data_IF_227145571356
#
_entry.id   IF_227145571356
#
_cell.length_a   1.000
_cell.length_b   1.000
_cell.length_c   1.000
_cell.angle_alpha   90.00
_cell.angle_beta   90.00
_cell.angle_gamma   90.00
#
_symmetry.space_group_name_H-M   'P 1'
#
loop_
_entity.id
_entity.type
_entity.pdbx_description
1 polymer ?
#
# COMPACT_ATOMS: atom_id res chain seq x y z
N UNK A 1 -24.92 -21.97 10.37
CA UNK A 1 -25.59 -21.82 11.86
C UNK A 1 -24.48 -20.56 12.69
N UNK A 2 -23.23 -20.58 12.30
CA UNK A 2 -22.96 -20.16 13.24
C UNK A 2 -22.26 -18.86 12.34
N UNK A 3 -21.90 -18.47 11.34
CA UNK A 3 -22.36 -17.33 10.12
C UNK A 3 -23.56 -16.29 10.51
N UNK A 4 -24.26 -17.42 10.30
CA UNK A 4 -25.80 -16.57 10.75
C UNK A 4 -26.41 -16.02 12.52
N UNK A 5 -25.55 -16.86 13.20
CA UNK A 5 -25.63 -16.36 14.59
C UNK A 5 -24.29 -15.17 14.97
N UNK A 6 -22.95 -15.30 14.35
CA UNK A 6 -22.32 -14.06 14.47
C UNK A 6 -22.68 -12.71 13.86
N UNK A 7 -23.15 -13.02 12.65
CA UNK A 7 -23.44 -12.26 11.53
C UNK A 7 -22.26 -12.09 10.82
N UNK A 8 -21.30 -12.87 10.77
CA UNK A 8 -19.74 -12.75 10.14
C UNK A 8 -18.99 -14.17 9.57
N UNK A 9 -18.49 -13.63 8.76
CA UNK A 9 -17.82 -15.43 8.42
C UNK A 9 -16.78 -15.53 9.54
N UNK A 10 -16.82 -16.76 9.84
CA UNK A 10 -16.09 -18.09 10.90
C UNK A 10 -14.92 -18.38 10.55
N UNK A 11 -13.78 -18.30 11.57
CA UNK A 11 -12.60 -19.26 11.48
C UNK A 11 -13.00 -20.39 12.41
N UNK A 12 -12.98 -21.43 11.81
CA UNK A 12 -13.63 -23.02 12.56
C UNK A 12 -12.45 -23.80 13.00
N UNK A 13 -12.45 -24.30 13.94
CA UNK A 13 -11.42 -25.63 14.45
C UNK A 13 -12.60 -26.82 14.98
N UNK A 14 -12.39 -27.85 14.09
CA UNK A 14 -13.15 -28.84 14.55
C UNK A 14 -12.35 -30.19 14.86
N UNK A 15 -12.71 -31.54 15.01
CA UNK A 15 -12.24 -32.72 14.98
C UNK A 15 -13.51 -33.80 14.84
N UNK A 16 -13.38 -34.64 14.41
CA UNK A 16 -14.13 -35.95 14.24
C UNK A 16 -13.40 -37.43 14.53
N UNK A 17 -14.40 -38.22 15.91
CA UNK A 17 -13.64 -39.30 16.34
C UNK A 17 -15.05 -40.30 16.21
N UNK A 18 -14.74 -41.50 15.71
CA UNK A 18 -15.65 -42.37 15.61
C UNK A 18 -17.12 -41.75 14.77
N UNK A 19 -16.49 -40.97 13.97
CA UNK A 19 -17.71 -40.97 12.90
C UNK A 19 -18.48 -39.40 13.19
N UNK A 20 -18.03 -38.63 15.00
CA UNK A 20 -19.06 -37.75 15.24
C UNK A 20 -18.33 -36.84 15.44
N UNK A 21 -18.76 -35.33 15.00
CA UNK A 21 -17.78 -34.10 14.98
C UNK A 21 -18.01 -33.49 16.00
N UNK A 22 -16.83 -32.94 16.65
CA UNK A 22 -16.76 -31.88 17.67
C UNK A 22 -15.97 -30.66 17.84
N UNK A 23 -16.92 -29.54 17.77
CA UNK A 23 -16.56 -28.33 17.84
C UNK A 23 -15.36 -27.52 18.71
N UNK A 24 -14.13 -27.80 18.35
CA UNK A 24 -13.33 -27.00 19.75
C UNK A 24 -13.27 -25.77 19.76
N UNK A 25 -13.26 -25.03 18.07
CA UNK A 25 -12.88 -23.76 18.90
C UNK A 25 -14.15 -22.76 17.24
N UNK A 26 -14.26 -21.29 17.77
CA UNK A 26 -14.79 -20.46 16.32
C UNK A 26 -14.22 -19.18 16.98
N UNK A 27 -14.15 -18.67 16.01
CA UNK A 27 -13.70 -17.09 15.73
C UNK A 27 -13.77 -16.43 14.45
N UNK A 28 -13.79 -15.16 14.95
CA UNK A 28 -13.94 -14.29 13.65
C UNK A 28 -13.13 -14.23 12.85
N UNK A 29 -12.91 -14.78 11.62
CA UNK A 29 -11.48 -15.11 10.86
C UNK A 29 -10.50 -14.00 10.06
N UNK A 30 -9.18 -13.79 10.60
CA UNK A 30 -8.41 -12.90 10.10
C UNK A 30 -8.59 -13.27 8.70
N UNK A 31 -8.38 -11.58 8.07
CA UNK A 31 -8.92 -11.79 6.71
C UNK A 31 -7.57 -10.31 5.95
N UNK A 32 -7.46 -10.89 4.38
CA UNK A 32 -6.93 -9.43 3.71
C UNK A 32 -7.85 -8.33 3.72
N UNK A 33 -7.57 -7.04 3.05
CA UNK A 33 -8.57 -5.95 2.87
C UNK A 33 -9.46 -6.57 1.93
N UNK A 34 -8.72 -7.12 0.76
CA UNK A 34 -9.69 -7.64 -0.32
C UNK A 34 -10.68 -8.92 0.22
N UNK A 35 -10.64 -9.92 0.69
CA UNK A 35 -11.46 -10.87 1.82
C UNK A 35 -12.49 -9.96 2.94
N UNK A 36 -11.50 -8.88 3.26
CA UNK A 36 -12.90 -8.06 4.32
C UNK A 36 -14.16 -7.61 3.25
N UNK A 37 -13.27 -6.83 2.31
CA UNK A 37 -14.28 -6.08 1.33
C UNK A 37 -15.25 -7.11 0.39
N UNK A 38 -15.10 -8.32 -0.18
CA UNK A 38 -15.52 -9.57 -0.01
C UNK A 38 -16.94 -10.00 0.50
N UNK A 39 -16.31 -10.26 1.66
CA UNK A 39 -16.90 -10.58 2.90
C UNK A 39 -17.86 -9.93 2.79
N UNK A 40 -18.01 -8.26 3.27
CA UNK A 40 -19.05 -7.70 3.59
C UNK A 40 -19.79 -7.57 2.44
N UNK A 41 -19.66 -7.36 1.15
CA UNK A 41 -20.43 -7.20 0.05
C UNK A 41 -21.06 -8.86 -0.04
N UNK A 42 -21.06 -10.06 0.47
CA UNK A 42 -21.54 -11.64 0.17
C UNK A 42 -22.27 -11.38 0.99
N UNK A 43 -22.09 -11.10 2.44
CA UNK A 43 -22.97 -10.91 3.75
C UNK A 43 -24.40 -9.72 3.18
N UNK A 44 -24.15 -8.96 2.46
CA UNK A 44 -25.38 -8.13 1.98
C UNK A 44 -26.27 -8.88 1.34
N UNK A 45 -25.66 -9.52 0.30
CA UNK A 45 -26.14 -10.13 -0.85
C UNK A 45 -27.18 -11.50 -0.34
N UNK A 46 -26.72 -12.52 0.75
CA UNK A 46 -26.94 -12.84 1.40
C UNK A 46 -28.44 -12.70 2.32
N UNK A 47 -28.32 -11.61 2.49
CA UNK A 47 -29.49 -10.70 3.29
C UNK A 47 -28.91 -11.00 4.71
N UNK A 48 -27.58 -11.49 5.05
CA UNK A 48 -27.28 -11.55 6.67
C UNK A 48 -27.00 -10.02 7.05
N UNK A 49 -26.36 -8.72 6.25
CA UNK A 49 -26.11 -7.36 6.88
C UNK A 49 -26.82 -7.01 5.85
N UNK A 50 -27.41 -5.27 6.45
CA UNK A 50 -27.37 -4.69 5.84
C UNK A 50 -26.21 -3.87 5.26
N UNK A 51 -26.43 -2.65 4.27
CA UNK A 51 -25.59 -2.07 3.48
C UNK A 51 -24.34 -0.84 4.19
N UNK A 52 -25.93 -0.43 5.42
CA UNK A 52 -24.69 0.34 6.93
C UNK A 52 -24.03 -0.64 7.69
N UNK A 53 -24.29 -2.21 8.06
CA UNK A 53 -23.56 -2.74 8.94
C UNK A 53 -22.72 -3.41 8.29
N UNK A 54 -22.67 -3.41 7.06
CA UNK A 54 -21.11 -3.87 5.80
C UNK A 54 -20.47 -3.08 6.15
N UNK A 55 -20.48 -1.67 6.12
CA UNK A 55 -19.86 -0.35 6.07
C UNK A 55 -18.95 -0.74 7.49
N UNK A 56 -19.44 -0.42 7.85
CA UNK A 56 -19.36 -1.08 9.56
C UNK A 56 -18.38 -1.93 9.67
N UNK A 57 -18.46 -3.35 8.99
CA UNK A 57 -17.58 -4.59 8.69
C UNK A 57 -16.12 -4.20 8.14
N UNK A 58 -15.67 -2.81 7.54
CA UNK A 58 -14.18 -2.97 6.98
C UNK A 58 -13.68 -1.74 7.16
N UNK A 59 -12.38 -1.66 8.13
CA UNK A 59 -11.58 -0.88 8.83
C UNK A 59 -11.10 -0.17 7.54
N UNK A 60 -11.05 1.16 7.80
CA UNK A 60 -10.81 2.36 6.67
C UNK A 60 -9.56 2.25 6.30
N UNK A 61 -8.55 1.55 6.62
CA UNK A 61 -7.05 0.91 6.91
C UNK A 61 -7.21 -0.25 5.41
N UNK A 62 -8.05 -0.24 5.68
CA UNK A 62 -7.89 -1.80 4.88
C UNK A 62 -8.59 -1.48 3.02
N UNK A 63 -9.16 0.04 3.43
CA UNK A 63 -9.70 0.32 1.88
C UNK A 63 -8.72 1.21 1.42
N UNK A 64 -7.58 1.57 2.40
CA UNK A 64 -6.45 2.38 1.43
C UNK A 64 -5.39 1.47 0.52
N UNK A 65 -5.47 0.48 1.21
CA UNK A 65 -4.17 -0.67 1.22
C UNK A 65 -4.91 -1.32 -0.26
N UNK A 66 -6.31 -1.39 -0.24
CA UNK A 66 -6.81 -1.51 -1.97
C UNK A 66 -6.82 -0.77 -2.94
N UNK A 67 -6.09 0.79 -2.50
CA UNK A 67 -5.85 1.98 -3.41
C UNK A 67 -4.79 2.12 -4.08
N UNK A 68 -4.14 0.89 -3.48
CA UNK A 68 -2.20 1.38 -3.63
C UNK A 68 -1.80 0.24 -4.67
N UNK A 69 -1.46 -0.25 -5.31
CA UNK A 69 -0.18 -1.01 -6.01
C UNK A 69 0.17 -2.67 -4.70
N UNK A 70 0.07 -3.50 -4.96
CA UNK A 70 0.08 -4.57 -3.80
C UNK A 70 1.40 -5.59 -4.56
N UNK A 71 2.22 -6.32 -3.85
CA UNK A 71 2.54 -7.63 -4.64
C UNK A 71 2.21 -8.45 -4.54
N UNK A 72 2.21 -9.04 -5.58
CA UNK A 72 1.56 -10.72 -6.02
C UNK A 72 1.62 -11.83 -4.56
N UNK A 73 0.88 -12.42 -4.25
CA UNK A 73 0.93 -12.37 -2.99
C UNK A 73 1.92 -14.20 -2.63
N UNK A 74 1.93 -15.00 -3.43
CA UNK A 74 2.79 -16.02 -3.65
C UNK A 74 4.50 -15.35 -4.16
N UNK A 75 4.67 -14.52 -4.83
CA UNK A 75 5.98 -14.22 -5.25
C UNK A 75 6.52 -13.43 -3.83
N UNK A 76 5.80 -12.63 -3.48
CA UNK A 76 6.61 -11.78 -1.62
C UNK A 76 6.82 -12.69 -0.65
N UNK A 77 5.83 -13.83 -0.94
CA UNK A 77 6.31 -15.17 0.31
C UNK A 77 7.50 -15.70 0.41
N UNK A 78 8.42 -15.77 -1.06
CA UNK A 78 9.15 -16.38 -1.26
C UNK A 78 10.66 -15.66 -1.46
N UNK A 79 10.52 -14.26 -1.35
CA UNK A 79 10.99 -13.16 -1.53
C UNK A 79 11.86 -12.88 0.06
N UNK A 80 13.18 -12.56 0.03
CA UNK A 80 14.17 -12.68 1.00
C UNK A 80 13.31 -11.34 1.46
N UNK A 81 13.48 -10.74 2.84
CA UNK A 81 13.72 -9.59 3.62
C UNK A 81 14.94 -9.00 3.89
N UNK A 82 15.36 -8.05 3.25
CA UNK A 82 16.90 -7.74 3.50
C UNK A 82 17.00 -6.36 4.43
N UNK A 83 16.16 -5.61 4.40
CA UNK A 83 15.88 -4.47 5.62
C UNK A 83 14.28 -4.26 5.75
N UNK A 84 14.55 -3.81 6.87
CA UNK A 84 12.97 -2.56 6.93
C UNK A 84 13.22 -1.39 7.96
N UNK A 85 12.36 -0.88 7.63
CA UNK A 85 12.39 0.61 8.08
C UNK A 85 10.64 1.14 8.36
N UNK A 86 10.31 2.26 8.27
CA UNK A 86 9.14 2.67 8.35
C UNK A 86 8.14 2.95 7.56
N UNK A 87 6.97 2.26 7.40
CA UNK A 87 5.85 2.49 6.69
C UNK A 87 5.76 4.06 6.26
N UNK A 88 5.83 4.56 5.07
CA UNK A 88 5.59 6.12 4.85
C UNK A 88 4.84 6.42 4.26
N UNK A 89 4.81 5.71 3.18
CA UNK A 89 3.62 5.74 2.27
C UNK A 89 3.32 4.44 1.44
N UNK A 90 2.12 4.21 1.38
CA UNK A 90 1.46 2.80 1.46
C UNK A 90 2.04 2.09 -0.07
N UNK A 91 1.78 0.96 -0.54
CA UNK A 91 2.44 0.69 -1.48
C UNK A 91 3.36 -0.22 -1.93
N UNK A 92 3.13 -1.12 -3.31
CA UNK A 92 4.38 -1.58 -3.64
C UNK A 92 4.88 -1.59 -4.93
N UNK A 93 6.28 -1.06 -4.25
CA UNK A 93 7.10 -0.92 -5.56
C UNK A 93 8.48 -1.54 -6.52
N UNK A 94 8.77 -1.94 -7.10
CA UNK A 94 10.05 -2.59 -7.62
C UNK A 94 10.33 -1.85 -8.96
N UNK A 95 11.59 -2.04 -8.97
CA UNK A 95 12.91 -0.90 -9.62
C UNK A 95 13.94 -1.33 -9.31
N UNK A 96 14.59 -0.18 -10.43
CA UNK A 96 16.13 -0.83 -10.51
C UNK A 96 17.00 0.89 -9.74
N UNK A 97 17.65 0.55 -8.47
CA UNK A 97 18.40 1.34 -7.92
C UNK A 97 18.62 2.53 -8.22
N UNK A 98 18.66 4.05 -7.81
CA UNK A 98 19.42 4.77 -8.59
C UNK A 98 19.29 5.83 -6.95
N UNK A 99 20.68 6.49 -7.17
CA UNK A 99 20.95 7.20 -6.14
C UNK A 99 20.89 8.98 -5.96
N UNK A 100 20.87 8.91 -7.23
CA UNK A 100 20.42 10.35 -7.33
C UNK A 100 19.11 10.65 -7.49
N UNK A 101 18.59 11.77 -7.65
CA UNK A 101 17.65 12.56 -8.06
C UNK A 101 17.66 12.67 -9.67
N UNK A 102 18.55 13.24 -10.49
CA UNK A 102 18.45 12.98 -11.72
C UNK A 102 18.47 12.57 -12.74
N UNK A 103 19.30 11.25 -12.11
CA UNK A 103 19.28 9.82 -12.85
C UNK A 103 17.88 9.14 -12.53
N UNK A 104 17.45 9.04 -11.60
CA UNK A 104 15.60 8.60 -11.21
C UNK A 104 15.36 9.14 -12.13
N UNK A 105 15.06 10.49 -12.26
CA UNK A 105 13.78 11.18 -12.62
C UNK A 105 14.72 10.96 -14.48
N UNK A 106 15.84 10.62 -15.56
CA UNK A 106 15.94 10.69 -16.54
C UNK A 106 15.68 9.44 -16.86
N UNK A 107 15.60 7.97 -15.65
CA UNK A 107 15.27 6.94 -16.35
C UNK A 107 14.29 6.26 -16.43
N UNK A 108 13.14 6.84 -15.18
CA UNK A 108 11.84 7.02 -15.11
C UNK A 108 11.14 7.68 -16.40
N UNK A 109 11.79 8.98 -16.67
CA UNK A 109 10.85 9.65 -17.87
C UNK A 109 11.29 8.90 -19.23
N UNK A 110 12.51 7.82 -19.38
CA UNK A 110 11.58 6.55 -19.92
C UNK A 110 11.28 5.40 -19.78
N UNK A 111 10.55 5.66 -18.91
CA UNK A 111 9.67 4.08 -18.73
C UNK A 111 10.21 3.17 -18.01
N UNK A 112 11.32 3.55 -17.40
CA UNK A 112 12.41 2.29 -16.45
C UNK A 112 11.26 2.50 -14.66
N UNK A 113 11.43 0.94 -14.11
CA UNK A 113 10.85 1.37 -13.22
C UNK A 113 12.34 1.30 -11.82
N UNK A 114 11.69 2.49 -11.31
CA UNK A 114 13.09 3.10 -10.54
C UNK A 114 12.91 3.19 -9.24
N UNK A 115 13.83 2.66 -8.24
CA UNK A 115 14.03 2.82 -6.89
C UNK A 115 14.74 3.90 -6.53
N UNK A 116 14.32 5.29 -6.03
CA UNK A 116 15.06 6.20 -5.79
C UNK A 116 15.80 6.19 -4.20
N UNK A 117 16.90 5.57 -4.41
CA UNK A 117 17.59 5.15 -2.89
C UNK A 117 18.51 6.35 -2.50
N UNK A 118 18.05 7.01 -1.03
CA UNK A 118 19.08 8.36 -0.87
C UNK A 118 19.26 7.93 0.63
N UNK A 119 20.25 8.70 1.21
CA UNK A 119 20.25 9.03 2.43
C UNK A 119 19.25 9.28 3.11
N UNK A 120 19.02 10.56 2.71
CA UNK A 120 17.56 11.33 3.46
C UNK A 120 17.42 12.16 1.56
N UNK A 121 15.86 12.68 1.56
CA UNK A 121 15.54 13.66 0.65
C UNK A 121 15.36 14.87 1.18
N UNK A 122 15.55 16.07 -0.11
CA UNK A 122 15.50 17.79 -0.05
C UNK A 122 14.84 17.74 -0.88
N UNK A 123 14.15 19.20 -1.20
CA UNK A 123 12.85 19.41 -1.85
C UNK A 123 14.20 19.60 -3.72
N UNK A 124 15.18 19.40 -4.02
CA UNK A 124 15.63 19.89 -4.97
C UNK A 124 15.54 18.23 -5.59
N UNK A 125 15.35 16.57 -4.95
CA UNK A 125 14.88 15.37 -5.23
C UNK A 125 13.78 15.09 -5.56
N UNK A 126 12.75 16.56 -5.73
CA UNK A 126 10.87 16.35 -5.81
C UNK A 126 10.98 15.67 -7.51
N UNK A 127 11.55 16.22 -8.69
CA UNK A 127 11.45 15.50 -9.53
C UNK A 127 12.15 13.83 -9.62
N UNK A 128 13.02 13.58 -9.53
CA UNK A 128 13.45 12.10 -9.07
C UNK A 128 12.27 11.14 -8.37
N UNK A 129 11.92 11.67 -7.37
CA UNK A 129 10.95 10.95 -6.80
C UNK A 129 9.53 10.87 -7.36
N UNK A 130 9.38 12.11 -8.41
CA UNK A 130 7.82 11.77 -9.17
C UNK A 130 8.31 10.55 -10.47
N UNK A 131 9.20 10.95 -10.38
CA UNK A 131 9.57 10.03 -11.98
C UNK A 131 9.87 8.27 -11.21
N UNK A 132 10.03 8.37 -9.55
CA UNK A 132 10.33 6.67 -9.44
C UNK A 132 8.96 5.92 -8.87
N UNK A 133 9.20 5.03 -9.15
CA UNK A 133 8.06 3.58 -8.20
C UNK A 133 8.06 4.04 -6.83
N UNK A 134 9.22 3.68 -6.45
CA UNK A 134 9.00 4.16 -4.82
C UNK A 134 10.59 4.65 -4.14
N UNK A 135 10.38 5.23 -2.95
CA UNK A 135 11.47 6.13 -2.28
C UNK A 135 12.07 5.37 -0.89
N UNK A 136 13.55 4.76 -1.16
CA UNK A 136 14.07 4.46 0.31
C UNK A 136 14.84 5.37 1.15
N UNK A 137 14.81 5.58 1.91
CA UNK A 137 15.50 6.26 2.77
C UNK A 137 16.29 5.59 3.89
N UNK A 138 18.02 6.24 4.16
CA UNK A 138 18.53 5.19 5.48
C UNK A 138 17.70 6.36 6.07
N UNK A 139 17.64 7.49 6.66
CA UNK A 139 17.46 8.35 7.63
C UNK A 139 15.98 9.15 8.04
N UNK A 140 15.42 9.52 8.53
CA UNK A 140 13.92 10.23 8.42
C UNK A 140 12.61 9.34 9.10
N UNK A 141 11.78 10.18 9.59
CA UNK A 141 10.00 9.76 10.18
C UNK A 141 9.02 9.51 9.35
N UNK A 142 7.87 9.30 9.77
CA UNK A 142 7.00 9.81 9.13
C UNK A 142 6.23 11.33 9.08
N UNK A 143 7.15 12.16 9.48
CA UNK A 143 7.21 13.26 9.08
C UNK A 143 8.19 14.04 8.27
N UNK A 144 8.80 13.62 7.98
CA UNK A 144 10.52 13.65 7.15
C UNK A 144 9.92 14.12 5.93
N UNK A 145 10.78 15.04 4.85
CA UNK A 145 10.44 15.04 3.86
C UNK A 145 10.02 13.96 2.66
N UNK A 146 10.90 12.58 2.48
CA UNK A 146 10.12 11.89 2.11
C UNK A 146 9.05 11.55 1.97
N UNK A 147 8.68 10.75 3.67
CA UNK A 147 7.71 10.95 4.05
C UNK A 147 6.27 11.25 3.47
N UNK A 148 6.29 12.61 3.83
CA UNK A 148 5.38 13.78 3.50
C UNK A 148 4.98 14.10 1.87
N UNK A 149 6.54 14.27 0.92
CA UNK A 149 6.28 14.27 -0.33
C UNK A 149 6.06 13.26 -0.85
N UNK A 150 6.27 11.69 -0.49
CA UNK A 150 6.09 10.64 -1.68
C UNK A 150 4.29 10.07 -1.42
N UNK A 151 3.69 10.65 -0.19
CA UNK A 151 1.82 10.42 0.26
C UNK A 151 1.81 11.40 -0.82
N UNK A 152 2.13 12.73 -0.97
CA UNK A 152 1.36 13.74 -1.81
C UNK A 152 1.52 13.30 -3.42
N UNK A 153 2.58 12.24 -3.68
CA UNK A 153 2.47 12.02 -5.12
C UNK A 153 2.33 10.62 -5.10
N UNK A 154 1.28 9.81 -4.13
CA UNK A 154 1.19 8.34 -4.28
C UNK A 154 1.87 7.55 -4.19
N UNK A 155 3.58 7.85 -4.20
CA UNK A 155 4.25 7.05 -4.65
C UNK A 155 4.68 5.89 -3.15
N UNK A 156 5.32 4.94 -3.27
CA UNK A 156 5.55 3.99 -2.21
C UNK A 156 6.81 3.80 -1.53
N UNK A 157 6.90 4.71 0.35
CA UNK A 157 8.21 4.97 0.26
C UNK A 157 7.86 4.01 1.98
N UNK A 158 9.66 3.80 1.86
CA UNK A 158 9.84 3.45 3.11
C UNK A 158 11.02 3.99 3.63
N UNK A 159 11.17 4.77 5.05
CA UNK A 159 11.83 5.81 5.63
C UNK A 159 12.25 5.24 6.72
N UNK A 160 13.91 5.40 7.22
CA UNK A 160 14.26 5.53 8.42
C UNK A 160 14.69 4.13 8.43
N UNK A 161 15.20 3.54 7.26
CA UNK A 161 15.91 2.32 7.24
C UNK A 161 17.51 2.04 7.52
N UNK A 162 17.56 1.88 9.03
CA UNK A 162 19.13 2.38 9.12
C UNK A 162 19.95 0.95 9.22
N UNK A 163 19.69 0.07 8.78
CA UNK A 163 19.90 -0.93 8.26
C UNK A 163 20.96 -1.03 6.94
N UNK A 164 20.59 0.02 6.49
CA UNK A 164 21.23 0.10 4.99
C UNK A 164 22.36 1.14 5.24
N UNK A 165 23.39 0.90 4.18
CA UNK A 165 24.40 1.86 4.24
C UNK A 165 24.63 2.88 2.93
N UNK A 166 24.42 3.42 2.17
CA UNK A 166 24.65 4.23 1.64
C UNK A 166 26.18 4.80 1.33
N UNK A 167 27.00 4.31 0.09
CA UNK A 167 28.01 5.12 -0.85
C UNK A 167 27.38 5.96 -1.89
N UNK A 168 27.31 7.45 -1.60
CA UNK A 168 26.88 7.79 -2.67
C UNK A 168 27.52 7.85 -4.05
N UNK A 169 29.03 8.56 -3.77
CA UNK A 169 30.28 8.23 -4.89
C UNK A 169 30.32 6.63 -5.58
N UNK A 170 30.38 5.80 -4.98
CA UNK A 170 30.88 4.43 -4.97
C UNK A 170 29.44 4.14 -5.91
N UNK A 171 27.98 4.73 -5.86
CA UNK A 171 26.97 3.97 -6.19
C UNK A 171 26.66 2.68 -5.54
N UNK A 172 26.78 2.55 -4.43
CA UNK A 172 26.65 1.32 -3.98
C UNK A 172 25.71 1.54 -2.28
N UNK A 173 24.89 0.61 -2.36
CA UNK A 173 24.08 0.04 -1.33
C UNK A 173 24.51 -1.24 -0.58
N UNK A 174 24.96 -1.34 0.77
CA UNK A 174 25.13 -2.53 1.52
C UNK A 174 24.01 -2.35 2.53
N UNK A 175 23.72 -3.72 2.42
CA UNK A 175 23.02 -4.55 3.27
C UNK A 175 23.40 -5.89 4.34
N UNK A 176 23.69 -5.29 5.29
CA UNK A 176 24.78 -6.92 5.80
C UNK A 176 25.74 -7.06 5.44
N UNK A 177 25.84 -8.27 4.64
CA UNK A 177 27.14 -8.98 4.03
C UNK A 177 26.70 -8.72 2.02
N UNK A 178 25.43 -8.19 2.09
CA UNK A 178 25.05 -8.16 0.89
C UNK A 178 24.98 -6.79 0.27
N UNK A 179 26.04 -6.48 -0.77
CA UNK A 179 26.40 -4.95 -1.78
C UNK A 179 25.37 -4.58 -3.05
N UNK A 180 24.41 -4.23 -3.32
CA UNK A 180 23.74 -3.49 -4.67
C UNK A 180 24.55 -2.52 -4.94
N UNK A 181 24.24 -2.71 -6.34
CA UNK A 181 24.98 -1.52 -7.41
C UNK A 181 23.77 -0.61 -7.61
N UNK A 182 24.10 0.19 -8.38
CA UNK A 182 23.14 0.89 -9.56
C UNK A 182 22.72 0.16 -10.51
N UNK A 183 21.59 0.09 -10.72
CA UNK A 183 21.25 -1.04 -12.08
C UNK A 183 20.59 -2.47 -11.07
N UNK A 184 21.08 -2.72 -10.21
CA UNK A 184 20.19 -3.69 -9.43
C UNK A 184 18.88 -3.08 -9.06
N UNK A 185 18.37 -4.37 -9.08
CA UNK A 185 16.57 -4.41 -8.72
C UNK A 185 16.01 -4.53 -7.23
N UNK A 186 15.57 -3.94 -6.60
CA UNK A 186 14.52 -4.16 -4.92
C UNK A 186 13.59 -4.00 -5.70
N UNK A 187 12.76 -4.24 -4.11
CA UNK A 187 10.83 -4.27 -3.91
C UNK A 187 11.17 -3.24 -2.99
N UNK A 188 9.90 -2.12 -2.58
CA UNK A 188 9.88 -1.96 -1.57
C UNK A 188 8.07 -2.05 -1.21
N UNK A 189 7.72 -2.79 0.32
CA UNK A 189 6.42 -2.41 0.53
C UNK A 189 6.33 -1.30 1.85
N UNK A 190 5.95 -0.18 0.97
CA UNK A 190 5.41 0.89 1.91
C UNK A 190 4.39 0.96 2.83
N UNK A 191 3.77 -0.30 2.66
CA UNK A 191 2.16 -0.66 3.80
C UNK A 191 3.10 -1.45 5.20
N UNK A 192 3.46 -2.30 4.83
CA UNK A 192 4.75 -2.69 5.84
C UNK A 192 5.85 -2.51 6.33
N UNK A 193 6.58 -1.36 5.65
CA UNK A 193 8.07 -1.13 5.63
C UNK A 193 9.22 -2.00 5.63
N UNK A 194 9.16 -3.58 4.40
CA UNK A 194 9.74 -4.30 3.84
C UNK A 194 10.48 -4.04 2.84
N UNK A 195 12.23 -4.29 2.56
CA UNK A 195 12.81 -3.91 1.51
C UNK A 195 12.92 -5.18 1.25
N UNK A 196 12.99 -5.89 0.20
CA UNK A 196 13.23 -7.03 -0.59
C UNK A 196 14.37 -7.06 -1.33
N UNK A 197 14.82 -8.49 -1.72
CA UNK A 197 15.73 -8.12 -2.58
C UNK A 197 15.14 -8.96 -4.41
N UNK A 198 15.47 -7.70 -5.02
CA UNK A 198 15.44 -8.14 -6.73
C UNK A 198 13.95 -7.71 -6.89
N UNK A 199 13.44 -8.15 -7.98
CA UNK A 199 12.25 -7.66 -8.46
C UNK A 199 11.05 -8.47 -8.33
N UNK A 200 10.12 -7.81 -7.44
CA UNK A 200 9.05 -8.85 -7.22
C UNK A 200 7.51 -8.14 -7.80
N UNK A 201 7.14 -9.13 -8.36
CA UNK A 201 5.85 -8.96 -9.28
C UNK A 201 4.71 -7.83 -9.06
N UNK A 202 4.39 -7.03 -9.10
CA UNK A 202 3.49 -6.21 -8.77
C UNK A 202 1.99 -6.24 -9.53
N UNK A 203 0.83 -6.31 -8.53
CA UNK A 203 -0.48 -6.18 -9.23
C UNK A 203 -1.27 -4.72 -9.05
N UNK A 204 -1.29 -3.73 -9.88
CA UNK A 204 -2.37 -2.75 -9.84
C UNK A 204 -3.20 -2.55 -9.18
N UNK A 205 -3.40 -1.44 -8.40
CA UNK A 205 -4.48 -1.91 -7.63
C UNK A 205 -5.86 -1.61 -8.55
N UNK A 206 -6.41 -2.48 -8.33
CA UNK A 206 -7.85 -2.87 -9.21
C UNK A 206 -8.70 -2.37 -7.88
N UNK A 207 -9.66 -1.28 -8.48
CA UNK A 207 -10.71 -0.69 -8.01
C UNK A 207 -12.06 -2.00 -8.72
N UNK A 208 -12.37 -3.22 -7.90
CA UNK A 208 -12.96 -4.09 -8.31
C UNK A 208 -14.44 -3.55 -8.51
N UNK A 209 -15.61 -4.38 -9.13
CA UNK A 209 -17.11 -3.98 -8.88
C UNK A 209 -17.86 -4.19 -7.42
N UNK A 210 -16.94 -4.82 -6.43
CA UNK A 210 -17.42 -4.78 -5.05
C UNK A 210 -16.95 -3.61 -4.55
N UNK A 211 -15.35 -2.89 -4.60
CA UNK A 211 -15.18 -1.59 -4.22
C UNK A 211 -16.22 -0.54 -4.58
N UNK A 212 -16.66 -0.66 -5.33
CA UNK A 212 -17.30 0.46 -6.58
C UNK A 212 -18.98 0.30 -5.67
N UNK A 213 -19.79 -0.78 -6.05
CA UNK A 213 -20.32 -1.09 -4.65
C UNK A 213 -20.49 -0.62 -3.66
N UNK A 214 -19.48 -1.27 -2.36
CA UNK A 214 -19.11 -1.23 -1.04
C UNK A 214 -18.92 0.51 -0.92
N UNK A 215 -18.53 1.15 -1.78
CA UNK A 215 -17.89 3.12 -1.70
C UNK A 215 -19.32 3.67 -2.12
N UNK A 216 -20.16 2.84 -2.65
CA UNK A 216 -21.96 3.39 -3.03
C UNK A 216 -22.69 3.73 -1.61
N UNK A 217 -22.45 2.43 -0.90
CA UNK A 217 -23.18 2.34 0.35
C UNK A 217 -22.60 3.50 1.89
N UNK A 218 -21.23 3.76 1.17
CA UNK A 218 -20.11 4.42 1.99
C UNK A 218 -21.08 6.14 1.90
N UNK A 219 -20.82 6.11 0.63
CA UNK A 219 -21.32 7.13 0.38
C UNK A 219 -22.76 7.80 0.59
N UNK A 220 -23.61 6.94 0.51
CA UNK A 220 -25.13 7.44 0.78
C UNK A 220 -25.47 7.09 2.81
N UNK A 221 -24.61 6.66 3.33
CA UNK A 221 -24.41 6.49 4.55
C UNK A 221 -23.95 7.99 5.28
N UNK A 222 -23.01 8.60 4.54
CA UNK A 222 -22.03 9.77 5.03
C UNK A 222 -23.13 10.72 5.42
N UNK A 223 -22.58 11.63 6.07
CA UNK A 223 -22.74 13.14 6.30
C UNK A 223 -21.55 14.08 5.84
N UNK A 224 -21.07 14.56 6.20
CA UNK A 224 -19.65 14.78 5.88
C UNK A 224 -19.68 14.67 3.98
N UNK A 225 -19.24 15.88 3.47
CA UNK A 225 -18.68 16.18 2.05
C UNK A 225 -17.12 16.04 2.18
N UNK A 226 -16.20 15.60 1.15
CA UNK A 226 -15.07 15.45 0.95
C UNK A 226 -14.42 16.62 0.18
N UNK A 227 -13.60 17.53 1.05
CA UNK A 227 -12.84 18.78 0.02
C UNK A 227 -11.50 18.10 -0.12
N UNK A 228 -10.72 18.39 -1.32
CA UNK A 228 -9.11 18.19 -1.01
C UNK A 228 -8.40 19.64 -1.30
N UNK A 229 -7.36 19.64 -0.93
CA UNK A 229 -6.40 20.41 -1.45
C UNK A 229 -6.32 20.76 -3.38
N UNK A 230 -5.96 21.67 -4.05
CA UNK A 230 -5.96 21.95 -5.22
C UNK A 230 -5.60 22.95 -6.11
N UNK A 231 -4.52 23.34 -6.08
CA UNK A 231 -3.83 24.38 -7.11
C UNK A 231 -3.55 24.70 -8.34
N UNK A 232 -3.90 23.41 -8.93
CA UNK A 232 -3.40 23.28 -10.57
C UNK A 232 -4.99 22.92 -11.13
N UNK A 233 -5.33 23.20 -12.32
CA UNK A 233 -6.49 22.77 -12.97
C UNK A 233 -6.36 21.05 -13.25
N UNK A 234 -4.83 20.77 -13.26
CA UNK A 234 -4.52 18.90 -13.40
C UNK A 234 -4.78 18.66 -12.06
N UNK A 235 -4.76 18.73 -10.94
CA UNK A 235 -4.93 18.63 -9.22
C UNK A 235 -6.14 18.13 -9.31
N UNK A 236 -7.33 19.57 -9.94
CA UNK A 236 -9.07 19.55 -9.45
C UNK A 236 -9.39 18.37 -10.04
N UNK A 237 -9.03 18.17 -11.43
CA UNK A 237 -9.40 17.46 -12.32
C UNK A 237 -9.09 16.21 -11.85
N UNK A 238 -8.13 15.49 -10.98
CA UNK A 238 -7.90 14.31 -10.37
C UNK A 238 -8.63 14.20 -9.35
N UNK A 239 -8.90 15.37 -8.62
CA UNK A 239 -9.81 15.34 -7.24
C UNK A 239 -10.74 14.93 -7.62
N UNK A 240 -11.27 16.07 -8.77
CA UNK A 240 -12.61 15.10 -9.12
C UNK A 240 -13.01 13.65 -9.55
N UNK A 241 -11.69 13.14 -10.18
CA UNK A 241 -12.01 11.79 -10.34
C UNK A 241 -11.77 10.78 -9.21
N UNK A 242 -11.17 11.12 -8.16
CA UNK A 242 -11.31 10.55 -6.65
C UNK A 242 -12.86 11.30 -5.94
N UNK A 243 -13.40 11.62 -6.67
CA UNK A 243 -14.47 11.94 -5.74
C UNK A 243 -14.39 12.76 -4.84
N UNK A 244 -13.71 13.77 -5.00
CA UNK A 244 -13.73 15.27 -4.36
C UNK A 244 -15.51 16.16 -4.74
N UNK A 245 -15.79 16.72 -3.58
CA UNK A 245 -16.96 17.48 -3.97
C UNK A 245 -16.37 19.18 -3.78
N UNK A 246 -15.42 19.50 -3.41
CA UNK A 246 -14.89 20.56 -3.31
C UNK A 246 -13.70 20.72 -3.03
N UNK A 247 -13.14 22.02 -3.29
CA UNK A 247 -11.69 22.55 -2.88
C UNK A 247 -11.95 22.95 -1.21
N UNK A 248 -10.76 22.54 -0.17
CA UNK A 248 -10.48 22.51 1.09
C UNK A 248 -10.02 23.88 0.88
N UNK A 249 -8.53 23.89 0.04
CA UNK A 249 -7.34 24.91 0.24
C UNK A 249 -6.86 25.11 -1.24
N UNK A 250 -6.41 25.91 -1.76
CA UNK A 250 -6.33 26.41 -2.99
C UNK A 250 -4.91 27.65 -2.69
N UNK A 251 -3.86 27.47 -2.95
CA UNK A 251 -2.61 28.21 -2.19
C UNK A 251 -2.24 29.03 -3.93
#
# INVERSE_FOLDING_TARGET
KLEAHYRDMQDMEYTIERGKLYMLQTRNGKRTAAAALKIAVDLVDEGVLSEEEAVLKVEPKQLDTLLHPNFDAAAVKKAPVIAKGLPASPGAATGVIYFTADEAAEHGKNKEKVILVRRETTPEDIEGMDFSQGILTVFGGMTSHAAVVARGMGRAAVVGCGALKIDEEAKTLTVGDKVYHEGDFISLDGSTGNVYDGQIATVEASISGEFARFMGWADAARRLRVRTNADTPRDTKQAVKFGAEGIGLCR
#
